data_IF_054304781484
#
_entry.id   IF_054304781484
#
_cell.length_a   1.000
_cell.length_b   1.000
_cell.length_c   1.000
_cell.angle_alpha   90.00
_cell.angle_beta   90.00
_cell.angle_gamma   90.00
#
_symmetry.space_group_name_H-M   'P 1'
#
loop_
_entity.id
_entity.type
_entity.pdbx_description
1 polymer ?
#
# COMPACT_ATOMS: atom_id res chain seq x y z
N UNK A 1 5.22 -9.18 -13.59
CA UNK A 1 4.50 -7.65 -13.71
C UNK A 1 5.07 -7.01 -12.51
N UNK A 2 6.08 -5.87 -12.93
CA UNK A 2 6.66 -5.18 -11.78
C UNK A 2 7.03 -3.81 -12.53
N UNK A 3 7.30 -2.33 -12.17
CA UNK A 3 7.81 -1.07 -12.58
C UNK A 3 9.44 -1.35 -12.72
N UNK A 4 9.91 -2.83 -12.35
CA UNK A 4 11.50 -2.55 -12.85
C UNK A 4 12.23 -2.53 -10.95
N UNK A 5 11.40 -1.82 -10.10
CA UNK A 5 11.91 -1.40 -9.12
C UNK A 5 12.29 -2.44 -8.24
N UNK A 6 13.20 -2.49 -6.73
CA UNK A 6 12.83 -2.80 -5.95
C UNK A 6 12.45 -2.30 -4.75
N UNK A 7 11.15 -2.17 -3.86
CA UNK A 7 10.68 -1.39 -3.00
C UNK A 7 10.76 -2.05 -1.88
N UNK A 8 11.34 -0.96 -1.09
CA UNK A 8 11.14 -1.62 0.87
C UNK A 8 10.07 -1.76 1.63
N UNK A 9 8.43 -1.17 0.83
CA UNK A 9 7.14 -2.17 1.42
C UNK A 9 6.40 -1.80 0.22
N UNK A 10 5.00 -1.90 1.05
CA UNK A 10 4.20 -1.81 -0.57
C UNK A 10 3.77 -1.04 -0.58
N UNK A 11 4.26 -0.12 0.89
CA UNK A 11 3.13 1.65 -0.10
C UNK A 11 4.38 2.28 -0.87
N UNK A 12 5.27 1.85 -0.55
CA UNK A 12 6.25 2.51 -1.27
C UNK A 12 6.05 2.47 -3.28
N UNK A 13 4.95 1.22 -3.77
CA UNK A 13 4.85 0.89 -4.57
C UNK A 13 4.44 1.66 -5.26
N UNK A 14 3.81 2.56 -4.43
CA UNK A 14 2.51 3.96 -4.98
C UNK A 14 3.26 5.12 -5.30
N UNK A 15 3.55 5.39 -6.31
CA UNK A 15 4.43 6.44 -6.84
C UNK A 15 3.34 7.80 -6.61
N UNK A 16 2.26 7.59 -6.74
CA UNK A 16 1.55 8.79 -7.13
C UNK A 16 0.62 9.57 -5.76
N UNK A 17 0.81 10.53 -5.18
CA UNK A 17 0.50 10.70 -4.07
C UNK A 17 -1.07 11.63 -4.39
N UNK A 18 -2.05 11.47 -3.47
CA UNK A 18 -3.24 12.49 -3.90
C UNK A 18 -3.21 13.97 -4.62
N UNK A 19 -2.31 14.22 -3.75
CA UNK A 19 -1.98 15.72 -3.96
C UNK A 19 -0.99 16.69 -5.10
N UNK A 20 -0.09 15.10 -5.72
CA UNK A 20 -0.06 15.51 -6.98
C UNK A 20 -0.39 15.67 -8.11
N UNK A 21 -1.79 15.65 -8.29
CA UNK A 21 -3.35 15.89 -8.80
C UNK A 21 -4.35 16.68 -8.20
N UNK A 22 -4.50 16.59 -6.68
CA UNK A 22 -5.48 17.67 -6.66
C UNK A 22 -4.83 18.78 -5.73
N UNK A 23 -3.82 18.74 -5.14
CA UNK A 23 -3.05 19.77 -4.21
C UNK A 23 -3.78 20.02 -3.20
N UNK A 24 -3.62 20.87 -2.46
CA UNK A 24 -4.50 21.45 -1.00
C UNK A 24 -5.53 22.71 -1.52
N UNK A 25 -6.23 22.82 -0.14
CA UNK A 25 -7.21 23.97 -0.26
C UNK A 25 -6.17 25.34 -0.29
N UNK A 26 -5.30 25.59 0.09
CA UNK A 26 -4.09 26.45 0.05
C UNK A 26 -3.03 26.65 -0.83
N UNK A 27 -2.68 25.88 -1.48
CA UNK A 27 -2.22 25.62 -3.10
C UNK A 27 -2.56 24.83 -4.09
N UNK A 28 -1.90 24.95 -4.94
CA UNK A 28 -1.89 24.09 -6.23
C UNK A 28 -1.07 22.64 -5.93
N UNK A 29 -1.36 21.76 -7.04
CA UNK A 29 0.07 20.83 -6.88
C UNK A 29 1.18 21.11 -7.36
N UNK A 30 1.39 22.15 -8.13
CA UNK A 30 2.44 22.42 -8.80
C UNK A 30 3.39 23.42 -7.73
N UNK A 31 2.38 24.29 -6.90
CA UNK A 31 3.08 25.14 -5.99
C UNK A 31 3.25 24.11 -4.23
N UNK A 32 3.00 22.92 -4.61
CA UNK A 32 3.33 22.35 -3.26
C UNK A 32 5.26 21.68 -3.48
N UNK A 33 6.12 22.19 -2.67
CA UNK A 33 7.28 21.33 -2.31
C UNK A 33 7.71 20.21 -2.79
N UNK A 34 8.41 19.55 -3.33
CA UNK A 34 9.23 18.21 -3.66
C UNK A 34 8.94 17.60 -2.17
N UNK A 35 8.44 16.42 -2.26
CA UNK A 35 8.26 15.37 -1.51
C UNK A 35 7.12 15.54 -0.28
N UNK A 36 6.15 16.95 -0.77
CA UNK A 36 4.98 16.74 -0.01
C UNK A 36 3.68 15.49 -0.10
N UNK A 37 3.56 15.19 1.17
CA UNK A 37 3.15 13.66 1.36
C UNK A 37 3.80 12.48 1.46
N UNK A 38 5.17 12.72 1.48
CA UNK A 38 6.43 11.92 1.65
C UNK A 38 7.47 12.46 2.45
N UNK A 39 7.23 13.23 3.47
CA UNK A 39 8.17 13.72 4.46
C UNK A 39 8.85 13.39 4.68
N UNK A 40 8.44 12.02 5.57
CA UNK A 40 9.52 10.87 6.13
C UNK A 40 10.49 12.18 8.05
N UNK A 41 9.48 13.04 7.99
CA UNK A 41 9.69 13.80 9.44
C UNK A 41 10.56 14.51 8.88
N UNK A 42 10.96 15.06 7.37
CA UNK A 42 12.20 16.29 7.20
C UNK A 42 11.03 17.30 7.05
N UNK A 43 12.17 18.26 7.01
CA UNK A 43 11.84 19.83 6.61
C UNK A 43 12.50 20.09 5.08
N UNK A 44 10.88 20.14 4.26
CA UNK A 44 11.21 19.85 2.78
C UNK A 44 11.52 21.53 2.32
N UNK A 45 10.80 22.56 3.05
CA UNK A 45 11.21 24.16 2.79
C UNK A 45 9.84 24.33 1.89
N UNK A 46 9.91 25.88 1.51
CA UNK A 46 8.59 26.22 0.64
C UNK A 46 9.00 26.23 -0.83
N UNK A 47 9.65 25.70 -1.37
CA UNK A 47 9.99 25.65 -2.68
C UNK A 47 9.32 25.05 -3.52
N UNK A 48 8.46 25.29 -4.52
CA UNK A 48 7.48 24.98 -5.24
C UNK A 48 8.06 23.93 -6.44
N UNK A 49 7.70 22.54 -6.25
CA UNK A 49 8.21 21.39 -7.12
C UNK A 49 7.99 22.17 -8.56
N UNK A 50 7.26 22.75 -9.10
CA UNK A 50 6.64 23.48 -10.48
C UNK A 50 6.18 22.33 -11.04
N UNK A 51 6.51 22.35 -12.84
CA UNK A 51 5.98 21.15 -13.25
C UNK A 51 6.96 21.17 -14.60
N UNK A 52 7.18 20.01 -15.33
CA UNK A 52 7.83 19.27 -16.20
C UNK A 52 7.51 19.78 -17.51
N UNK A 53 8.54 20.23 -18.51
CA UNK A 53 8.23 20.52 -20.01
C UNK A 53 8.37 18.73 -21.06
N UNK A 54 9.35 18.15 -20.13
CA UNK A 54 9.28 16.99 -21.04
C UNK A 54 8.95 15.51 -20.02
N UNK A 55 8.28 14.25 -20.59
CA UNK A 55 8.44 12.88 -20.13
C UNK A 55 9.74 12.13 -19.74
N UNK A 56 9.79 11.36 -18.99
CA UNK A 56 11.27 10.86 -19.60
C UNK A 56 11.16 9.85 -19.97
N UNK A 57 12.24 9.33 -21.00
CA UNK A 57 12.31 8.45 -22.32
C UNK A 57 11.69 6.85 -21.55
N UNK A 58 11.31 6.35 -20.03
CA UNK A 58 11.23 5.09 -19.89
C UNK A 58 9.76 5.46 -19.34
N UNK A 59 9.23 6.54 -19.85
CA UNK A 59 7.95 6.55 -19.27
C UNK A 59 6.84 6.51 -20.09
N UNK A 60 7.71 6.71 -21.35
CA UNK A 60 6.89 6.64 -22.80
C UNK A 60 6.06 5.39 -23.10
N UNK A 61 4.55 5.40 -22.43
CA UNK A 61 3.60 4.08 -22.42
C UNK A 61 2.76 4.72 -23.57
N UNK A 62 2.76 4.26 -25.36
CA UNK A 62 1.83 4.86 -26.14
C UNK A 62 2.03 5.72 -26.49
N UNK A 63 0.91 7.06 -25.96
CA UNK A 63 0.57 8.28 -26.34
C UNK A 63 1.35 9.02 -26.07
N UNK A 64 1.94 10.50 -26.15
CA UNK A 64 2.73 11.70 -25.31
C UNK A 64 1.33 12.64 -25.83
N UNK A 65 0.78 12.73 -24.51
CA UNK A 65 -0.01 14.00 -24.26
C UNK A 65 0.10 15.59 -24.52
N UNK A 66 -0.38 16.21 -25.37
CA UNK A 66 0.14 17.45 -25.08
C UNK A 66 0.29 18.27 -23.74
N UNK A 67 1.19 18.89 -23.23
CA UNK A 67 1.36 18.84 -21.87
C UNK A 67 0.67 20.60 -21.37
N UNK A 68 0.03 21.02 -22.42
CA UNK A 68 -0.22 22.45 -22.36
C UNK A 68 0.49 23.47 -21.64
N UNK A 69 0.20 23.92 -20.30
CA UNK A 69 1.21 24.95 -19.16
C UNK A 69 2.25 23.79 -18.63
N UNK A 70 2.24 22.36 -18.77
CA UNK A 70 3.05 21.53 -18.39
C UNK A 70 2.61 20.38 -17.91
N UNK A 71 3.62 19.21 -17.93
CA UNK A 71 3.14 18.02 -17.15
C UNK A 71 3.38 18.76 -15.58
N UNK A 72 2.28 17.66 -14.74
CA UNK A 72 2.46 17.51 -13.49
C UNK A 72 3.72 16.86 -12.97
N UNK A 73 3.70 17.00 -11.52
CA UNK A 73 4.98 16.11 -11.27
C UNK A 73 4.61 15.09 -9.96
N UNK A 74 5.02 14.13 -9.82
CA UNK A 74 4.69 13.48 -8.69
C UNK A 74 5.35 14.26 -6.90
N UNK A 75 5.05 13.54 -6.45
CA UNK A 75 5.88 13.87 -4.62
C UNK A 75 7.54 13.32 -5.17
N UNK A 76 7.94 12.60 -5.60
CA UNK A 76 9.33 12.69 -5.80
C UNK A 76 9.96 12.79 -7.39
N UNK A 77 9.19 13.23 -8.33
CA UNK A 77 9.81 14.47 -9.02
C UNK A 77 9.40 14.19 -10.48
N UNK A 78 9.08 12.99 -10.18
CA UNK A 78 8.62 12.06 -11.78
C UNK A 78 7.50 12.70 -12.40
N UNK A 79 8.11 12.98 -14.02
CA UNK A 79 6.70 13.60 -14.76
C UNK A 79 5.78 12.76 -14.73
N UNK A 80 4.33 12.97 -14.38
CA UNK A 80 3.16 11.79 -15.23
C UNK A 80 3.02 11.35 -16.30
N UNK A 81 3.34 12.23 -17.60
CA UNK A 81 3.54 12.15 -19.05
C UNK A 81 2.12 12.05 -19.08
N UNK A 82 1.15 11.92 -18.70
CA UNK A 82 -0.60 11.50 -18.95
C UNK A 82 -1.60 12.87 -17.80
N UNK A 83 -0.94 13.77 -17.42
CA UNK A 83 -1.35 14.63 -16.22
C UNK A 83 -0.86 15.59 -16.61
N UNK A 84 -1.83 16.95 -17.20
CA UNK A 84 -1.39 18.39 -17.48
C UNK A 84 -2.08 19.07 -16.68
N UNK A 85 -1.02 20.53 -16.72
CA UNK A 85 -1.51 21.91 -15.96
C UNK A 85 -2.95 22.52 -17.60
N UNK A 86 -3.77 22.48 -17.06
CA UNK A 86 -4.60 23.87 -18.01
C UNK A 86 -5.30 24.74 -17.26
N UNK A 87 -4.68 26.21 -17.23
CA UNK A 87 -4.25 26.86 -16.43
C UNK A 87 -4.57 26.71 -15.19
N UNK A 88 -5.94 26.95 -14.42
CA UNK A 88 -5.88 26.61 -13.25
C UNK A 88 -6.54 25.27 -12.75
N UNK A 89 -6.47 24.32 -14.45
CA UNK A 89 -7.50 22.88 -14.43
C UNK A 89 -5.91 22.11 -14.15
N UNK A 90 -6.66 20.98 -13.73
CA UNK A 90 -5.83 19.89 -14.25
C UNK A 90 -6.26 18.52 -15.03
N UNK A 91 -5.95 18.00 -15.82
CA UNK A 91 -6.63 17.05 -16.73
C UNK A 91 -5.73 15.87 -16.67
N UNK A 92 -6.46 15.30 -16.38
CA UNK A 92 -6.01 13.58 -16.45
C UNK A 92 -6.58 12.78 -17.66
N UNK A 93 -5.35 12.41 -18.51
CA UNK A 93 -5.67 11.49 -19.45
C UNK A 93 -5.65 9.88 -19.20
N UNK A 94 -6.91 9.40 -19.35
CA UNK A 94 -6.97 8.20 -19.12
C UNK A 94 -6.73 7.00 -19.99
N UNK A 95 -5.67 6.11 -20.04
CA UNK A 95 -5.52 4.95 -20.89
C UNK A 95 -6.60 4.47 -21.83
N UNK A 96 -7.78 4.52 -21.13
CA UNK A 96 -9.34 3.85 -21.50
C UNK A 96 -9.41 4.73 -22.75
N UNK A 97 -8.89 6.17 -23.03
CA UNK A 97 -8.80 7.43 -24.01
C UNK A 97 -10.08 8.49 -23.61
N UNK A 98 -10.48 8.34 -22.57
CA UNK A 98 -11.46 9.57 -21.92
C UNK A 98 -10.12 10.40 -21.06
N UNK A 99 -10.67 12.11 -21.33
CA UNK A 99 -10.20 12.80 -20.23
C UNK A 99 -10.72 13.50 -19.11
N UNK A 100 -10.33 13.59 -17.97
CA UNK A 100 -10.72 13.98 -16.43
C UNK A 100 -10.52 14.52 -15.89
N UNK A 101 -11.55 16.05 -15.59
CA UNK A 101 -11.17 17.01 -14.93
C UNK A 101 -10.72 16.80 -13.82
N UNK A 102 -9.53 16.84 -13.31
CA UNK A 102 -9.64 16.82 -11.60
C UNK A 102 -9.79 17.90 -10.73
N UNK A 103 -10.48 16.97 -9.70
CA UNK A 103 -11.33 18.27 -8.80
C UNK A 103 -10.38 18.70 -7.91
N UNK A 104 -9.46 19.75 -8.12
CA UNK A 104 -8.33 20.18 -7.35
C UNK A 104 -8.66 21.39 -6.11
N UNK A 105 -8.42 20.95 -5.17
CA UNK A 105 -8.34 21.09 -3.87
C UNK A 105 -8.71 23.01 -3.82
N UNK A 106 -7.86 23.19 -4.07
CA UNK A 106 -7.79 24.71 -3.98
C UNK A 106 -8.74 25.95 -4.80
N UNK A 107 -9.47 25.22 -6.54
CA UNK A 107 -10.38 25.29 -6.93
C UNK A 107 -11.87 25.74 -6.31
N UNK A 108 -11.89 24.36 -5.51
CA UNK A 108 -12.95 24.10 -4.68
C UNK A 108 -13.22 25.09 -3.64
N UNK A 109 -12.26 25.47 -2.72
CA UNK A 109 -12.23 26.03 -1.99
C UNK A 109 -12.56 27.66 -2.24
N UNK A 110 -11.84 28.38 -3.41
CA UNK A 110 -11.62 29.51 -3.47
C UNK A 110 -13.06 30.08 -3.81
N UNK A 111 -13.77 29.34 -4.91
CA UNK A 111 -14.93 29.07 -5.25
C UNK A 111 -16.26 28.56 -3.95
N UNK A 112 -15.53 28.22 -3.12
CA UNK A 112 -16.73 27.18 -2.04
C UNK A 112 -17.69 26.38 -2.41
N UNK A 113 -17.33 25.70 -3.89
CA UNK A 113 -18.02 24.77 -4.39
C UNK A 113 -17.99 23.20 -3.58
N UNK A 114 -17.82 23.05 -2.52
CA UNK A 114 -17.50 21.60 -1.55
C UNK A 114 -18.98 20.96 -1.51
N UNK A 115 -18.90 19.81 -1.56
CA UNK A 115 -20.04 18.98 -1.53
C UNK A 115 -20.58 19.05 -0.46
N UNK A 116 -20.02 18.69 0.39
CA UNK A 116 -20.99 19.05 1.92
C UNK A 116 -20.33 19.89 2.95
N UNK A 117 -21.23 19.75 4.10
CA UNK A 117 -20.41 20.74 5.22
C UNK A 117 -19.02 20.03 5.88
N UNK A 118 -19.33 18.59 5.68
CA UNK A 118 -18.14 17.52 6.68
C UNK A 118 -17.13 17.71 5.39
N UNK A 119 -16.79 18.03 4.18
CA UNK A 119 -15.89 18.44 3.56
C UNK A 119 -14.79 19.77 3.84
N UNK A 120 -15.88 20.62 4.11
CA UNK A 120 -15.62 22.10 4.57
C UNK A 120 -14.63 21.58 6.03
N UNK A 121 -15.38 21.37 6.91
CA UNK A 121 -15.16 20.85 7.90
C UNK A 121 -13.42 20.26 8.18
N UNK A 122 -13.23 19.10 6.97
CA UNK A 122 -12.62 17.77 7.30
C UNK A 122 -11.01 18.57 6.62
N UNK A 123 -11.11 19.47 5.77
CA UNK A 123 -10.69 19.30 4.26
C UNK A 123 -10.11 21.27 4.84
N UNK A 124 -10.75 21.61 5.42
CA UNK A 124 -10.35 23.89 5.53
C UNK A 124 -10.55 24.15 7.48
N UNK A 125 -11.10 23.57 7.90
CA UNK A 125 -11.12 24.06 9.49
C UNK A 125 -10.37 23.34 10.36
N UNK A 126 -10.61 21.96 10.07
CA UNK A 126 -9.29 20.59 11.02
C UNK A 126 -7.90 20.53 10.36
N UNK A 127 -7.17 21.80 9.56
CA UNK A 127 -6.10 21.52 9.32
C UNK A 127 -5.27 20.45 9.26
N UNK A 128 -5.34 20.10 10.44
CA UNK A 128 -4.40 18.73 11.17
C UNK A 128 -5.04 17.73 10.07
N UNK A 129 -6.25 17.07 9.73
CA UNK A 129 -6.32 16.15 8.82
C UNK A 129 -5.64 16.39 7.65
N UNK A 130 -5.15 17.21 6.95
CA UNK A 130 -4.54 17.16 5.68
C UNK A 130 -2.92 17.47 6.40
N UNK A 131 -2.46 18.05 6.94
CA UNK A 131 -0.91 17.67 7.60
C UNK A 131 -0.75 16.68 8.11
N UNK A 132 -1.38 15.39 8.92
CA UNK A 132 -1.39 14.05 9.35
C UNK A 132 -1.88 12.94 8.48
N UNK A 133 -3.07 12.90 8.02
CA UNK A 133 -3.37 11.96 7.14
C UNK A 133 -3.43 12.20 6.21
N UNK A 134 -3.12 11.16 5.98
CA UNK A 134 -3.19 9.88 4.11
C UNK A 134 -4.77 10.75 3.77
N UNK A 135 -5.01 10.90 2.33
CA UNK A 135 -6.26 11.29 1.63
C UNK A 135 -7.38 10.08 2.22
N UNK A 136 -6.35 8.82 1.40
CA UNK A 136 -6.99 7.39 1.34
C UNK A 136 -7.46 7.32 2.92
N UNK A 137 -6.74 7.22 4.10
CA UNK A 137 -7.38 7.57 5.02
C UNK A 137 -8.97 7.29 5.37
N UNK A 138 -9.55 8.43 4.69
CA UNK A 138 -10.94 8.64 4.63
C UNK A 138 -11.51 8.20 3.15
N UNK A 139 -11.13 8.08 2.82
CA UNK A 139 -11.68 7.91 0.78
C UNK A 139 -11.34 6.65 0.97
N UNK A 140 -10.30 5.33 1.25
CA UNK A 140 -10.73 4.01 1.46
C UNK A 140 -11.86 3.36 1.87
N UNK A 141 -12.88 2.50 1.21
CA UNK A 141 -14.62 2.09 2.16
C UNK A 141 -13.82 0.81 2.31
N UNK A 142 -12.52 -0.12 1.97
CA UNK A 142 -12.31 -1.36 2.61
C UNK A 142 -10.93 -1.68 2.15
N UNK A 143 -10.59 -2.49 3.09
CA UNK A 143 -9.20 -3.12 2.86
C UNK A 143 -8.95 -4.65 2.90
N UNK A 144 -8.43 -5.63 2.14
CA UNK A 144 -8.89 -6.93 2.91
C UNK A 144 -8.51 -6.99 3.66
N UNK A 145 -8.25 -7.95 4.93
CA UNK A 145 -8.43 -8.57 5.92
C UNK A 145 -7.91 -10.20 6.35
N UNK A 146 -6.60 -10.42 6.36
CA UNK A 146 -6.75 -11.92 6.02
C UNK A 146 -5.86 -12.46 7.48
N UNK A 147 -6.47 -12.75 8.27
CA UNK A 147 -5.67 -12.94 9.82
C UNK A 147 -5.52 -14.31 9.55
N UNK A 148 -4.38 -14.67 10.26
CA UNK A 148 -3.55 -16.19 10.42
C UNK A 148 -3.12 -17.13 9.07
N UNK A 149 -2.44 -16.70 8.36
CA UNK A 149 -2.14 -17.46 7.40
C UNK A 149 -1.29 -18.81 8.39
N UNK A 150 -1.62 -19.95 7.58
CA UNK A 150 -1.29 -21.20 8.24
C UNK A 150 -0.47 -21.77 7.10
N UNK A 151 0.99 -21.91 7.13
CA UNK A 151 1.56 -22.52 6.09
C UNK A 151 2.28 -23.82 7.25
N UNK A 152 2.61 -25.06 5.81
CA UNK A 152 2.51 -26.13 6.15
C UNK A 152 3.94 -26.26 5.43
N UNK A 153 5.23 -26.44 5.70
CA UNK A 153 6.30 -26.93 4.82
C UNK A 153 6.43 -28.75 4.90
N UNK A 154 6.11 -29.29 4.01
CA UNK A 154 6.02 -30.60 4.57
C UNK A 154 7.24 -31.45 3.13
N UNK A 155 8.16 -32.09 3.98
CA UNK A 155 9.43 -32.36 3.13
C UNK A 155 8.86 -34.34 2.62
N UNK A 156 8.01 -34.55 3.08
CA UNK A 156 7.57 -36.14 2.78
C UNK A 156 7.26 -36.15 1.25
N UNK A 157 6.43 -37.11 1.12
CA UNK A 157 5.64 -37.80 -0.41
C UNK A 157 4.01 -37.08 -0.53
N UNK A 158 3.75 -37.41 -2.03
CA UNK A 158 2.69 -36.88 -2.63
C UNK A 158 1.87 -38.42 -2.72
N UNK A 159 0.80 -38.69 -2.96
CA UNK A 159 -0.25 -39.44 -2.77
C UNK A 159 0.32 -40.43 -3.81
N UNK A 160 1.46 -40.73 -4.53
CA UNK A 160 1.84 -41.47 -5.66
C UNK A 160 3.46 -41.74 -5.15
N UNK A 161 3.82 -41.61 -4.05
CA UNK A 161 4.86 -42.03 -3.25
C UNK A 161 6.25 -41.12 -3.95
N UNK A 162 5.66 -39.58 -4.88
CA UNK A 162 6.97 -38.65 -4.80
C UNK A 162 7.39 -37.56 -4.38
N UNK A 163 8.60 -37.67 -3.90
CA UNK A 163 8.44 -36.46 -2.46
C UNK A 163 7.86 -34.85 -3.28
N UNK A 164 7.71 -34.48 -2.34
CA UNK A 164 7.17 -33.04 -2.46
C UNK A 164 8.76 -32.25 -2.77
N UNK A 165 8.16 -31.31 -3.86
CA UNK A 165 9.00 -29.99 -4.16
C UNK A 165 8.44 -29.17 -4.68
N UNK A 166 9.11 -27.92 -4.39
CA UNK A 166 8.90 -26.31 -4.96
C UNK A 166 9.54 -25.90 -5.52
N UNK A 167 9.02 -24.65 -6.23
CA UNK A 167 10.17 -23.65 -6.64
C UNK A 167 10.72 -23.45 -6.39
N UNK A 168 13.02 -23.55 -6.12
CA UNK A 168 13.36 -22.89 -5.28
C UNK A 168 14.12 -20.77 -6.08
N UNK A 169 12.79 -20.17 -5.82
CA UNK A 169 12.98 -19.09 -5.92
C UNK A 169 14.36 -18.03 -5.64
N UNK A 170 15.14 -18.57 -5.13
CA UNK A 170 16.68 -18.10 -4.58
C UNK A 170 17.18 -18.52 -5.89
N UNK A 171 17.61 -20.05 -6.02
CA UNK A 171 18.30 -20.23 -6.70
C UNK A 171 17.64 -20.17 -8.67
N UNK A 172 16.40 -20.25 -9.00
CA UNK A 172 15.95 -19.98 -10.21
C UNK A 172 16.23 -18.20 -10.15
N UNK A 173 15.85 -17.52 -9.68
CA UNK A 173 15.95 -15.67 -9.79
C UNK A 173 17.43 -15.89 -10.16
N UNK A 174 18.66 -16.54 -9.41
CA UNK A 174 20.38 -16.36 -8.91
C UNK A 174 20.66 -16.41 -10.34
N UNK A 175 19.67 -17.42 -11.04
CA UNK A 175 20.38 -18.00 -12.54
C UNK A 175 20.03 -17.28 -13.57
N UNK A 176 20.94 -16.17 -14.21
CA UNK A 176 20.11 -15.28 -15.31
C UNK A 176 20.82 -15.43 -16.95
N UNK A 177 20.22 -15.52 -17.73
CA UNK A 177 20.30 -15.73 -19.22
C UNK A 177 21.19 -14.78 -19.82
N UNK A 178 21.58 -14.74 -20.71
CA UNK A 178 22.11 -13.36 -21.46
C UNK A 178 20.90 -12.60 -21.90
N UNK A 179 19.87 -12.67 -22.30
CA UNK A 179 18.89 -11.62 -22.09
C UNK A 179 18.31 -11.31 -20.69
N UNK A 180 18.73 -11.75 -19.83
CA UNK A 180 18.44 -11.41 -18.49
C UNK A 180 17.28 -11.73 -17.85
N UNK A 181 16.31 -13.20 -18.54
CA UNK A 181 15.16 -13.54 -17.87
C UNK A 181 16.35 -14.64 -16.72
N UNK A 182 15.23 -14.69 -16.29
CA UNK A 182 15.61 -16.04 -14.69
C UNK A 182 15.45 -17.65 -15.20
N UNK A 183 15.76 -19.13 -14.15
CA UNK A 183 15.35 -19.85 -14.83
C UNK A 183 13.25 -20.39 -14.93
N UNK A 184 12.44 -19.55 -13.89
CA UNK A 184 11.57 -19.57 -13.70
C UNK A 184 10.40 -18.49 -14.50
N UNK A 185 11.36 -17.42 -15.35
CA UNK A 185 10.89 -16.69 -16.59
C UNK A 185 9.97 -17.36 -17.43
N UNK A 186 10.46 -18.04 -17.84
CA UNK A 186 9.86 -18.65 -19.31
C UNK A 186 8.79 -19.09 -18.72
N UNK A 187 7.43 -19.24 -19.84
CA UNK A 187 6.21 -19.27 -19.42
C UNK A 187 5.91 -20.93 -19.07
N UNK A 188 5.77 -21.71 -18.33
CA UNK A 188 5.38 -23.17 -18.10
C UNK A 188 6.64 -23.75 -17.42
N UNK A 189 7.40 -22.79 -17.27
CA UNK A 189 8.42 -23.45 -16.73
C UNK A 189 8.88 -23.45 -15.14
N UNK A 190 8.63 -24.16 -14.02
CA UNK A 190 8.67 -24.28 -12.88
C UNK A 190 9.88 -23.56 -12.03
N UNK A 191 11.28 -23.33 -13.16
CA UNK A 191 12.03 -23.07 -12.68
C UNK A 191 13.25 -24.16 -11.74
N UNK A 192 14.51 -23.81 -10.76
CA UNK A 192 14.90 -24.74 -10.01
C UNK A 192 13.70 -25.59 -8.80
N UNK A 193 13.74 -26.57 -9.11
CA UNK A 193 13.24 -26.96 -7.89
C UNK A 193 13.93 -27.34 -6.21
N UNK A 194 13.77 -27.17 -5.21
CA UNK A 194 13.87 -27.96 -4.14
C UNK A 194 12.82 -28.63 -3.36
N UNK A 195 13.80 -29.53 -2.55
CA UNK A 195 13.01 -30.37 -1.61
C UNK A 195 12.28 -29.75 -0.62
N UNK A 196 10.74 -30.23 -0.68
CA UNK A 196 9.88 -29.88 0.25
C UNK A 196 8.61 -28.78 -0.68
N UNK A 197 7.63 -28.78 0.26
CA UNK A 197 6.42 -27.92 -0.82
C UNK A 197 6.04 -27.12 0.30
N UNK A 198 5.13 -25.82 0.04
CA UNK A 198 4.84 -25.26 0.88
C UNK A 198 2.99 -25.22 0.53
N UNK A 199 2.10 -25.51 1.76
CA UNK A 199 0.78 -25.27 1.79
C UNK A 199 0.47 -23.93 2.43
N UNK A 200 -0.61 -23.59 1.79
CA UNK A 200 -0.56 -22.02 2.82
C UNK A 200 -2.55 -22.34 2.82
N UNK A 201 -3.33 -21.77 3.85
CA UNK A 201 -3.95 -21.68 4.52
C UNK A 201 -4.41 -20.56 5.07
N UNK A 202 -5.41 -19.71 4.92
CA UNK A 202 -5.84 -18.35 5.42
C UNK A 202 -7.15 -18.70 6.62
N UNK A 203 -6.56 -18.61 7.84
CA UNK A 203 -7.60 -18.64 8.95
C UNK A 203 -9.12 -18.01 8.87
N UNK A 204 -9.06 -16.71 8.52
CA UNK A 204 -9.93 -15.72 8.86
C UNK A 204 -9.72 -14.82 7.31
N UNK A 205 -10.74 -14.03 6.58
CA UNK A 205 -10.76 -13.23 5.21
C UNK A 205 -12.29 -12.40 5.47
N UNK A 206 -11.68 -11.43 5.51
CA UNK A 206 -12.56 -10.18 5.72
C UNK A 206 -12.85 -8.93 4.24
N UNK A 207 -13.51 -8.05 4.33
CA UNK A 207 -13.76 -7.02 3.78
C UNK A 207 -14.36 -5.74 4.50
N UNK A 208 -13.46 -5.33 5.12
CA UNK A 208 -13.93 -4.36 6.55
C UNK A 208 -13.32 -2.60 6.30
N UNK A 209 -13.90 -2.06 6.85
CA UNK A 209 -13.22 -1.05 7.28
C UNK A 209 -11.96 -0.99 7.82
N UNK A 210 -10.93 -0.22 6.88
CA UNK A 210 -9.74 0.04 7.69
C UNK A 210 -9.39 0.54 9.21
N UNK A 211 -8.75 -0.68 10.07
CA UNK A 211 -7.86 0.43 10.81
C UNK A 211 -7.00 1.15 10.30
N UNK A 212 -6.69 2.15 11.07
CA UNK A 212 -5.76 3.03 10.93
C UNK A 212 -4.30 3.39 11.90
N UNK A 213 -2.91 3.36 10.86
CA UNK A 213 -1.87 3.15 12.03
C UNK A 213 -1.14 4.38 11.26
N UNK A 214 0.09 4.92 11.81
CA UNK A 214 1.15 5.90 11.42
C UNK A 214 1.84 4.89 10.36
N UNK A 215 2.00 5.41 9.21
CA UNK A 215 3.05 4.80 8.03
C UNK A 215 4.71 5.21 8.27
N UNK A 216 5.60 5.06 7.11
CA UNK A 216 6.74 5.07 7.34
C UNK A 216 6.70 6.63 6.99
N UNK A 217 5.52 7.70 6.17
CA UNK A 217 6.10 8.94 6.17
C UNK A 217 5.47 9.85 7.50
N UNK A 218 4.86 9.15 8.50
CA UNK A 218 4.75 9.75 9.98
C UNK A 218 3.26 10.08 9.73
N UNK A 219 2.27 9.84 8.61
CA UNK A 219 0.88 10.13 8.33
C UNK A 219 0.04 8.78 9.08
N UNK A 220 -0.67 9.28 9.60
CA UNK A 220 -2.22 8.31 9.29
C UNK A 220 -2.85 7.86 8.29
N UNK A 221 -2.64 6.42 7.98
CA UNK A 221 -2.51 5.51 6.61
C UNK A 221 -3.66 4.57 7.45
N UNK A 222 -4.76 3.72 6.21
CA UNK A 222 -5.52 2.20 6.21
C UNK A 222 -4.14 1.30 6.85
N UNK A 223 -4.15 0.63 7.73
CA UNK A 223 -3.75 -0.82 7.73
C UNK A 223 -4.54 -2.00 7.62
N UNK A 224 -3.65 -3.11 6.70
CA UNK A 224 -3.98 -4.25 6.25
C UNK A 224 -3.34 -5.18 7.07
N UNK A 225 -3.69 -6.03 7.70
CA UNK A 225 -2.76 -7.55 8.22
C UNK A 225 -1.83 -7.40 7.09
N UNK A 226 -0.57 -8.19 7.67
CA UNK A 226 0.31 -8.68 6.70
C UNK A 226 0.50 -9.90 6.37
N UNK A 227 1.58 -10.25 6.61
CA UNK A 227 1.85 -12.16 6.70
C UNK A 227 1.54 -12.53 8.20
N UNK A 228 1.02 -12.74 8.26
CA UNK A 228 0.46 -13.39 10.10
C UNK A 228 0.80 -14.97 9.95
N UNK A 229 2.19 -15.20 9.70
CA UNK A 229 2.54 -16.64 9.50
C UNK A 229 2.15 -17.63 11.12
N UNK A 230 1.28 -18.33 11.06
CA UNK A 230 2.09 -19.69 11.62
C UNK A 230 2.48 -20.82 10.77
N UNK A 231 3.40 -21.50 11.55
CA UNK A 231 4.19 -22.67 10.81
C UNK A 231 3.97 -24.32 11.43
N UNK A 232 3.78 -24.81 10.22
CA UNK A 232 3.84 -26.58 10.59
C UNK A 232 5.21 -27.25 9.71
N UNK A 233 6.14 -28.05 10.43
CA UNK A 233 7.00 -28.26 9.24
C UNK A 233 6.87 -30.58 9.68
N UNK A 234 6.73 -30.43 8.38
CA UNK A 234 6.98 -32.41 8.60
C UNK A 234 8.06 -32.30 7.65
N UNK A 235 8.80 -33.05 7.98
CA UNK A 235 9.88 -34.17 7.76
C UNK A 235 9.63 -35.15 6.58
N UNK A 236 10.94 -35.35 6.08
CA UNK A 236 10.79 -36.65 4.93
C UNK A 236 10.23 -38.05 5.54
N UNK A 237 10.44 -38.08 6.64
CA UNK A 237 9.71 -39.37 6.94
C UNK A 237 7.94 -39.27 7.80
N UNK A 238 7.97 -38.15 7.33
CA UNK A 238 6.28 -37.70 7.90
C UNK A 238 6.32 -37.53 8.85
N UNK A 239 6.99 -36.78 9.83
CA UNK A 239 6.91 -36.96 11.36
C UNK A 239 6.57 -35.50 11.48
N UNK A 240 5.84 -34.68 12.08
CA UNK A 240 5.46 -33.18 11.95
C UNK A 240 6.70 -33.02 13.79
N UNK A 241 8.01 -32.18 12.70
CA UNK A 241 8.98 -31.62 14.09
C UNK A 241 8.43 -30.39 14.55
N UNK A 242 7.78 -29.42 13.83
CA UNK A 242 7.17 -27.99 14.49
C UNK A 242 5.81 -28.12 13.95
N UNK A 243 5.30 -27.38 15.00
CA UNK A 243 3.56 -27.76 14.66
C UNK A 243 3.05 -26.45 15.42
N UNK A 244 2.12 -25.19 14.71
CA UNK A 244 2.09 -24.41 15.09
C UNK A 244 2.51 -23.22 15.79
N UNK A 245 3.79 -23.58 15.05
CA UNK A 245 4.49 -22.61 15.51
C UNK A 245 4.62 -21.07 15.11
N UNK A 246 5.27 -19.71 15.71
CA UNK A 246 5.57 -18.67 15.60
C UNK A 246 7.07 -17.94 15.53
N UNK A 247 7.22 -17.06 14.41
CA UNK A 247 8.50 -16.62 14.27
C UNK A 247 8.44 -15.31 15.54
N UNK A 248 9.68 -15.04 16.21
CA UNK A 248 9.82 -13.35 16.91
C UNK A 248 10.21 -12.77 16.10
N UNK A 249 10.16 -11.29 16.18
CA UNK A 249 10.75 -10.11 15.51
C UNK A 249 11.98 -9.75 16.55
N UNK A 250 12.93 -10.82 16.19
CA UNK A 250 14.29 -9.68 17.24
C UNK A 250 15.33 -9.21 16.87
N UNK A 251 15.05 -8.23 15.38
CA UNK A 251 15.17 -7.48 14.77
C UNK A 251 14.46 -6.48 15.19
N UNK A 252 13.39 -6.48 15.35
CA UNK A 252 11.94 -4.92 15.33
C UNK A 252 12.21 -4.61 16.95
N UNK A 253 12.83 -5.74 18.12
CA UNK A 253 12.71 -5.52 19.65
C UNK A 253 14.51 -4.78 19.77
N UNK A 254 15.01 -5.33 18.92
CA UNK A 254 16.43 -4.35 19.18
C UNK A 254 16.32 -2.92 18.50
N UNK A 255 15.78 -2.83 17.58
CA UNK A 255 15.89 -1.24 16.99
C UNK A 255 14.85 -0.52 17.56
N UNK A 256 14.03 -1.45 18.47
CA UNK A 256 12.95 -0.17 19.22
C UNK A 256 13.96 -0.19 20.66
N UNK A 257 14.75 -0.94 21.01
CA UNK A 257 15.40 -1.05 22.29
C UNK A 257 14.43 -1.69 23.14
N UNK A 258 13.43 -2.41 22.84
CA UNK A 258 12.71 -3.16 23.57
C UNK A 258 13.32 -4.80 24.26
N UNK A 259 13.76 -4.46 26.06
CA UNK A 259 14.78 -5.31 25.93
C UNK A 259 13.92 -6.94 26.80
N UNK A 260 12.60 -6.12 27.44
CA UNK A 260 11.88 -7.40 28.41
C UNK A 260 10.73 -8.28 27.28
N UNK A 261 10.37 -8.18 26.21
CA UNK A 261 9.71 -8.74 25.21
C UNK A 261 10.13 -8.68 23.61
N UNK A 262 10.16 -9.78 23.29
CA UNK A 262 9.80 -10.26 21.49
C UNK A 262 8.79 -9.96 21.31
N UNK A 263 8.45 -8.96 20.30
CA UNK A 263 7.72 -9.13 19.65
C UNK A 263 7.28 -10.72 18.58
N UNK A 264 6.01 -10.88 18.56
CA UNK A 264 5.76 -12.00 17.68
C UNK A 264 5.78 -11.15 16.34
N UNK A 265 6.36 -12.48 15.46
CA UNK A 265 6.31 -11.95 13.91
C UNK A 265 4.73 -11.53 12.98
N UNK A 266 3.82 -11.11 13.55
CA UNK A 266 2.54 -10.49 13.16
C UNK A 266 2.31 -9.31 13.05
N UNK A 267 2.06 -8.90 12.04
CA UNK A 267 2.31 -7.49 11.50
C UNK A 267 0.82 -6.86 11.02
N UNK A 268 0.95 -5.59 10.65
CA UNK A 268 -0.55 -4.88 10.20
C UNK A 268 0.56 -4.16 9.95
N UNK A 269 0.61 -4.01 7.57
CA UNK A 269 1.16 -2.70 6.67
C UNK A 269 0.21 -2.03 6.56
N UNK A 270 0.64 -0.63 6.89
CA UNK A 270 0.66 0.30 5.67
C UNK A 270 0.23 -0.11 4.28
N UNK A 271 -1.33 0.62 3.99
CA UNK A 271 -1.81 0.02 2.18
C UNK A 271 -2.69 1.70 1.72
N UNK A 272 -2.38 1.94 0.63
CA UNK A 272 -3.22 2.12 -0.11
C UNK A 272 -4.24 1.67 -0.91
N UNK A 273 -5.17 1.13 -0.43
CA UNK A 273 -6.09 0.57 -1.10
C UNK A 273 -6.53 0.98 -2.51
N UNK A 274 -7.17 -0.09 -3.55
CA UNK A 274 -7.77 0.38 -4.54
C UNK A 274 -9.30 0.18 -3.96
N UNK A 275 -9.79 0.78 -2.73
CA UNK A 275 -10.88 1.11 -2.49
C UNK A 275 -11.24 2.50 -2.56
N UNK A 276 -10.61 3.87 -2.61
CA UNK A 276 -11.01 4.73 -3.02
C UNK A 276 -12.12 5.24 -3.58
N UNK A 277 -12.68 6.21 -2.36
CA UNK A 277 -14.29 6.72 -3.58
C UNK A 277 -14.05 8.22 -3.16
N UNK A 278 -15.44 8.61 -4.16
CA UNK A 278 -15.48 9.87 -3.49
C UNK A 278 -16.21 10.56 -2.38
N UNK A 279 -16.73 9.43 -1.78
CA UNK A 279 -17.63 9.87 -0.50
C UNK A 279 -16.14 9.57 0.39
N UNK A 280 -15.97 10.27 1.71
CA UNK A 280 -15.40 9.80 2.80
C UNK A 280 -16.22 9.04 3.54
N UNK A 281 -15.34 8.18 4.44
CA UNK A 281 -16.39 7.82 5.79
C UNK A 281 -16.47 8.48 6.75
N UNK A 282 -17.22 8.39 7.91
CA UNK A 282 -18.02 9.58 8.39
C UNK A 282 -16.83 10.19 9.60
N UNK A 283 -16.84 11.20 10.55
CA UNK A 283 -16.25 11.19 11.44
C UNK A 283 -16.01 10.05 12.74
N UNK A 284 -17.19 9.47 12.80
CA UNK A 284 -17.65 8.50 13.68
C UNK A 284 -16.44 7.23 13.60
N UNK A 285 -16.63 6.99 12.24
CA UNK A 285 -15.93 6.01 11.97
C UNK A 285 -13.96 5.91 12.09
N UNK A 286 -13.62 7.14 12.60
CA UNK A 286 -12.68 7.16 13.30
C UNK A 286 -12.61 7.63 14.66
N UNK A 287 -13.56 8.58 15.19
CA UNK A 287 -13.52 9.17 16.71
C UNK A 287 -13.51 8.43 17.66
N UNK A 288 -15.15 7.27 16.78
CA UNK A 288 -15.71 6.58 17.39
C UNK A 288 -16.30 5.63 17.48
N UNK A 289 -14.41 4.98 16.85
CA UNK A 289 -14.92 3.53 16.29
C UNK A 289 -14.17 2.40 17.77
N UNK A 290 -14.92 1.30 18.18
CA UNK A 290 -14.21 1.04 19.23
C UNK A 290 -13.11 0.05 18.41
N UNK A 291 -12.95 -0.86 17.21
CA UNK A 291 -12.15 -1.72 16.61
C UNK A 291 -10.48 -0.49 16.47
N UNK A 292 -10.83 0.58 16.22
CA UNK A 292 -9.32 1.76 16.19
C UNK A 292 -9.33 2.32 17.42
N UNK A 293 -9.88 2.26 18.54
CA UNK A 293 -9.71 2.30 20.13
C UNK A 293 -9.07 1.57 20.50
N UNK A 294 -9.01 -0.07 19.63
CA UNK A 294 -7.69 -0.90 20.64
C UNK A 294 -9.39 -1.64 21.43
N UNK A 295 -10.38 -1.30 20.96
CA UNK A 295 -11.19 -2.49 22.04
C UNK A 295 -11.83 -3.65 21.21
N UNK A 296 -11.28 -3.35 19.65
CA UNK A 296 -11.42 -4.86 18.55
C UNK A 296 -12.97 -4.36 18.73
N UNK A 297 -13.41 -5.90 17.49
CA UNK A 297 -14.89 -5.41 16.88
C UNK A 297 -16.08 -5.75 18.08
N UNK A 298 -16.75 -4.73 18.44
CA UNK A 298 -18.34 -5.24 19.22
C UNK A 298 -17.63 -4.63 20.20
N UNK A 299 -16.48 -3.73 20.91
CA UNK A 299 -15.69 -3.51 21.83
C UNK A 299 -15.16 -4.74 22.84
N UNK A 300 -14.59 -5.77 22.29
CA UNK A 300 -14.25 -6.97 22.00
C UNK A 300 -15.02 -8.07 22.73
N UNK A 301 -16.02 -8.16 22.80
CA UNK A 301 -17.42 -8.85 22.68
C UNK A 301 -17.23 -10.05 21.77
N UNK A 302 -16.09 -10.79 21.91
CA UNK A 302 -16.26 -12.45 20.68
C UNK A 302 -17.38 -12.70 21.56
N UNK A 303 -17.97 -12.93 19.86
CA UNK A 303 -19.33 -13.82 19.91
C UNK A 303 -19.91 -14.44 20.88
N UNK A 304 -20.29 -14.29 22.16
CA UNK A 304 -21.28 -15.12 22.98
C UNK A 304 -22.28 -15.47 22.05
N UNK A 305 -21.99 -16.68 21.69
CA UNK A 305 -23.24 -17.79 20.96
C UNK A 305 -24.70 -16.98 21.70
N UNK A 306 -25.07 -16.62 20.23
CA UNK A 306 -26.64 -17.58 20.72
C UNK A 306 -27.19 -18.51 21.41
N UNK A 307 -27.73 -18.27 22.77
CA UNK A 307 -28.17 -19.73 23.41
C UNK A 307 -29.39 -19.47 23.38
#
# INVERSE_FOLDING_TARGET
>A
HGDGNIPGTTLAQVEIECQDCHGTPEKFPWELPMGYSEEFGRDLGDKPRGLADNILPESFMGTVYNKKDGYLKTTRGNPFGNVVKDGTNVILHSATGNDFKVPVLKNIADSNTWKSLDAIVAMTKVKKHNESLECYACHSSWVPQCYGCHVQINYGKDKNDKPYQDTDWVASGSKRTADGQTAESPLGIKGIQSPGRAFETVSYLRWEEPVLGINGEGRVTPLMPGCQVVYTVIDREGNTIAHNEMAYSEDEAREIGQISRVPAAIDMAPVQPHSAQRKARSCESCHNNPKAQGYGISGGVFQTRLA
#
